data_IF_017526106935
#
_entry.id   IF_017526106935
#
_cell.length_a   1.000
_cell.length_b   1.000
_cell.length_c   1.000
_cell.angle_alpha   90.00
_cell.angle_beta   90.00
_cell.angle_gamma   90.00
#
_symmetry.space_group_name_H-M   'P 1'
#
loop_
_entity.id
_entity.type
_entity.pdbx_description
1 polymer ?
#
# COMPACT_ATOMS: atom_id res chain seq x y z
N UNK A 1 -38.20 -4.32 -8.99
CA UNK A 1 -38.06 -5.05 -9.05
C UNK A 1 -37.72 -4.71 -9.56
N UNK A 2 -37.18 -5.63 -9.18
CA UNK A 2 -36.99 -5.17 -10.06
C UNK A 2 -36.72 -5.40 -10.58
N UNK A 3 -35.96 -5.62 -10.84
CA UNK A 3 -35.89 -5.74 -11.06
C UNK A 3 -34.90 -5.68 -11.53
N UNK A 4 -34.77 -5.97 -11.38
CA UNK A 4 -34.65 -5.87 -11.70
C UNK A 4 -34.33 -6.42 -12.48
N UNK A 5 -33.97 -6.67 -12.02
CA UNK A 5 -33.78 -6.54 -12.95
C UNK A 5 -33.66 -7.56 -13.59
N UNK A 6 -33.62 -7.77 -13.80
CA UNK A 6 -33.33 -8.34 -14.75
C UNK A 6 -32.34 -8.36 -16.12
N UNK A 7 -32.20 -6.62 -16.22
CA UNK A 7 -31.04 -6.06 -16.90
C UNK A 7 -29.63 -5.95 -15.88
N UNK A 8 -29.81 -5.80 -14.85
CA UNK A 8 -28.64 -6.44 -13.88
C UNK A 8 -27.77 -7.48 -14.65
N UNK A 9 -28.63 -8.99 -14.69
CA UNK A 9 -28.32 -9.74 -15.05
C UNK A 9 -27.64 -10.25 -16.21
N UNK A 10 -28.01 -9.30 -17.88
CA UNK A 10 -28.13 -9.43 -18.97
C UNK A 10 -26.97 -8.90 -19.18
N UNK A 11 -26.32 -8.14 -18.93
CA UNK A 11 -25.30 -7.34 -19.59
C UNK A 11 -23.98 -6.52 -18.71
N UNK A 12 -23.86 -6.99 -17.60
CA UNK A 12 -22.60 -6.53 -16.97
C UNK A 12 -21.41 -7.18 -17.37
N UNK A 13 -21.66 -8.46 -17.22
CA UNK A 13 -20.38 -8.84 -18.02
C UNK A 13 -19.57 -8.39 -18.39
N UNK A 14 -20.00 -7.81 -19.64
CA UNK A 14 -19.17 -6.86 -20.33
C UNK A 14 -18.18 -5.88 -19.98
N UNK A 15 -18.98 -5.02 -18.84
CA UNK A 15 -18.23 -4.35 -17.52
C UNK A 15 -17.14 -4.09 -17.51
N UNK A 16 -17.01 -5.94 -16.59
CA UNK A 16 -15.88 -5.73 -15.77
C UNK A 16 -14.75 -5.89 -16.87
N UNK A 17 -13.55 -4.76 -15.85
CA UNK A 17 -12.56 -4.99 -16.75
C UNK A 17 -11.03 -6.21 -16.49
N UNK A 18 -11.59 -6.70 -15.55
CA UNK A 18 -11.15 -8.11 -14.96
C UNK A 18 -11.35 -9.09 -14.48
N UNK A 19 -11.08 -10.19 -13.87
CA UNK A 19 -11.59 -11.21 -13.73
C UNK A 19 -11.99 -10.83 -11.95
N UNK A 20 -12.79 -11.11 -11.64
CA UNK A 20 -13.01 -10.98 -10.25
C UNK A 20 -13.05 -11.63 -8.73
N UNK A 21 -11.94 -12.51 -9.04
CA UNK A 21 -12.09 -13.87 -8.36
C UNK A 21 -11.63 -14.07 -6.60
N UNK A 22 -12.21 -14.44 -5.61
CA UNK A 22 -11.59 -14.84 -4.39
C UNK A 22 -10.46 -14.80 -4.21
N UNK A 23 -9.65 -15.17 -4.15
CA UNK A 23 -8.10 -15.88 -4.26
C UNK A 23 -7.02 -13.84 -4.66
N UNK A 24 -7.64 -13.73 -5.77
CA UNK A 24 -7.49 -12.35 -5.86
C UNK A 24 -7.81 -11.07 -4.49
N UNK A 25 -8.83 -11.34 -4.52
CA UNK A 25 -9.56 -10.79 -2.96
C UNK A 25 -8.77 -10.98 -2.24
N UNK A 26 -8.36 -12.00 -1.65
CA UNK A 26 -7.27 -12.26 -0.70
C UNK A 26 -6.12 -12.17 -0.54
N UNK A 27 -5.73 -12.11 -2.30
CA UNK A 27 -4.42 -11.00 -1.73
C UNK A 27 -4.29 -9.55 -1.24
N UNK A 28 -5.53 -9.14 -2.40
CA UNK A 28 -5.68 -7.75 -2.42
C UNK A 28 -5.96 -7.05 -0.61
N UNK A 29 -6.59 -8.05 -0.41
CA UNK A 29 -6.97 -7.61 1.27
C UNK A 29 -5.70 -7.74 2.41
N UNK A 30 -4.78 -9.00 1.60
CA UNK A 30 -3.21 -8.85 2.80
C UNK A 30 -2.76 -7.72 2.66
N UNK A 31 -2.70 -6.84 1.31
CA UNK A 31 -2.06 -5.63 1.31
C UNK A 31 -2.85 -4.60 2.52
N UNK A 32 -3.88 -4.35 1.99
CA UNK A 32 -5.06 -3.26 2.92
C UNK A 32 -4.31 -3.65 4.12
N UNK A 33 -4.55 -4.97 4.45
CA UNK A 33 -4.07 -5.01 5.94
C UNK A 33 -2.34 -4.34 6.41
N UNK A 34 -1.73 -4.67 5.75
CA UNK A 34 -0.49 -3.82 5.71
C UNK A 34 -0.29 -2.73 5.61
N UNK A 35 -1.59 -2.29 4.65
CA UNK A 35 -1.45 -0.46 4.79
C UNK A 35 -2.35 -0.39 6.02
N UNK A 36 -2.74 -0.78 6.77
CA UNK A 36 -3.91 -0.17 7.82
C UNK A 36 -3.53 0.18 8.98
N UNK A 37 -2.11 0.22 8.85
CA UNK A 37 -1.17 0.80 10.25
C UNK A 37 -0.74 2.10 9.88
N UNK A 38 -1.28 3.34 10.96
CA UNK A 38 -0.29 4.69 10.96
C UNK A 38 1.28 4.77 10.82
N UNK A 39 1.79 3.67 11.48
CA UNK A 39 3.26 4.24 11.35
C UNK A 39 3.98 3.26 10.39
N UNK A 40 3.40 2.43 9.68
CA UNK A 40 3.53 1.34 8.26
C UNK A 40 3.73 2.41 7.34
N UNK A 41 2.25 3.09 7.50
CA UNK A 41 2.12 4.19 6.31
C UNK A 41 2.87 5.72 6.35
N UNK A 42 3.67 6.28 7.34
CA UNK A 42 4.36 6.93 7.76
C UNK A 42 5.79 6.52 6.84
N UNK A 43 6.14 4.90 7.20
CA UNK A 43 7.40 4.48 6.46
C UNK A 43 6.94 4.78 4.70
N UNK A 44 6.40 4.10 4.71
CA UNK A 44 6.02 4.20 2.88
C UNK A 44 5.38 5.29 2.26
N UNK A 45 5.35 6.98 3.16
CA UNK A 45 5.09 8.16 2.20
C UNK A 45 6.49 8.35 2.36
N UNK A 46 7.76 8.18 3.34
CA UNK A 46 9.17 8.46 3.33
C UNK A 46 9.44 7.73 2.12
N UNK A 47 9.27 6.28 1.68
CA UNK A 47 9.80 6.10 0.44
C UNK A 47 8.95 5.91 -1.02
N UNK A 48 8.08 6.93 -0.38
CA UNK A 48 7.43 7.33 -1.88
C UNK A 48 8.46 8.64 -2.08
N UNK A 49 8.47 9.65 -1.15
CA UNK A 49 10.07 10.52 -1.87
C UNK A 49 11.17 9.83 -2.59
N UNK A 50 11.44 9.08 -1.88
CA UNK A 50 12.77 8.31 -2.39
C UNK A 50 12.41 7.36 -1.81
N UNK A 51 13.99 6.37 -2.20
CA UNK A 51 14.29 5.23 -1.73
C UNK A 51 15.92 5.19 -0.96
N UNK A 52 15.38 5.04 0.56
CA UNK A 52 16.19 5.38 1.58
C UNK A 52 16.31 3.79 2.17
N UNK A 53 17.49 3.92 3.23
CA UNK A 53 17.95 2.76 3.92
C UNK A 53 17.44 3.13 5.09
N UNK A 54 17.62 1.50 5.90
CA UNK A 54 16.74 1.85 7.19
C UNK A 54 17.45 2.93 8.39
N UNK A 55 18.52 2.77 8.31
CA UNK A 55 19.25 4.15 9.37
C UNK A 55 18.40 5.54 9.17
N UNK A 56 18.43 5.96 7.63
CA UNK A 56 17.79 7.32 7.03
C UNK A 56 16.61 7.16 8.14
N UNK A 57 15.53 5.83 7.55
CA UNK A 57 14.41 5.71 8.03
C UNK A 57 14.40 5.65 9.48
N UNK A 58 14.98 5.79 10.28
CA UNK A 58 14.95 5.26 11.42
C UNK A 58 15.03 7.05 12.03
N UNK A 59 15.74 7.77 11.19
CA UNK A 59 16.41 8.87 11.72
C UNK A 59 15.27 10.11 11.40
N UNK A 60 14.51 9.91 10.31
CA UNK A 60 13.37 10.58 10.10
C UNK A 60 12.52 10.73 10.65
N UNK A 61 11.99 9.44 11.16
CA UNK A 61 11.40 9.01 11.88
C UNK A 61 11.16 9.10 13.51
N UNK A 62 12.25 9.20 13.89
CA UNK A 62 12.77 9.14 15.60
C UNK A 62 11.90 7.91 16.11
N UNK A 63 12.19 6.82 15.00
CA UNK A 63 11.88 5.52 15.48
C UNK A 63 13.27 4.19 15.78
N UNK A 64 13.24 3.77 16.82
CA UNK A 64 14.21 2.63 17.08
C UNK A 64 14.26 1.75 15.61
N UNK A 65 15.99 0.94 15.48
CA UNK A 65 16.14 -0.07 14.38
C UNK A 65 14.94 -0.89 14.57
N UNK A 66 14.94 -1.82 15.78
CA UNK A 66 14.20 -3.01 15.60
C UNK A 66 12.65 -2.87 15.13
N UNK A 67 12.23 -1.28 15.65
CA UNK A 67 10.40 -1.16 15.21
C UNK A 67 10.95 -1.08 13.53
N UNK A 68 11.56 -0.18 13.00
CA UNK A 68 11.64 0.11 11.94
C UNK A 68 11.97 -0.90 11.06
N UNK A 69 12.81 -2.07 10.88
CA UNK A 69 12.88 -2.72 10.54
C UNK A 69 11.68 -4.16 10.47
N UNK A 70 11.31 -4.43 11.53
CA UNK A 70 9.95 -4.67 12.24
C UNK A 70 8.93 -4.97 10.86
N UNK A 71 8.90 -3.16 10.76
CA UNK A 71 7.58 -2.90 9.62
C UNK A 71 7.92 -3.18 8.65
N UNK A 72 9.53 -3.00 8.05
CA UNK A 72 9.80 -3.30 7.01
C UNK A 72 9.72 -4.61 6.24
N UNK A 73 9.80 -5.43 7.22
CA UNK A 73 10.09 -7.19 6.85
C UNK A 73 8.26 -7.18 6.43
N UNK A 74 7.67 -6.89 7.11
CA UNK A 74 6.16 -7.46 6.71
C UNK A 74 5.96 -6.82 5.76
N UNK A 75 5.73 -5.39 5.25
CA UNK A 75 5.66 -4.54 4.00
C UNK A 75 6.54 -5.43 2.78
N UNK A 76 8.28 -5.86 3.45
CA UNK A 76 8.39 -7.04 2.11
C UNK A 76 7.55 -8.02 1.79
N UNK A 77 7.52 -8.71 2.83
CA UNK A 77 6.58 -9.77 2.66
C UNK A 77 5.49 -10.18 1.98
N UNK A 78 4.31 -8.66 2.02
CA UNK A 78 3.60 -8.57 1.13
C UNK A 78 3.39 -7.69 -0.14
N UNK A 79 4.64 -7.85 -0.05
CA UNK A 79 5.46 -7.22 -1.46
C UNK A 79 4.97 -5.80 -1.80
N UNK A 80 5.24 -4.85 -1.10
CA UNK A 80 4.58 -3.53 -0.77
C UNK A 80 5.56 -3.10 -1.41
N UNK A 81 6.97 -3.46 -0.77
CA UNK A 81 8.07 -2.59 -0.47
C UNK A 81 8.96 -3.72 -1.23
N UNK A 82 10.60 -3.28 -2.04
CA UNK A 82 11.55 -4.09 -2.29
C UNK A 82 12.57 -3.51 -2.12
N UNK A 83 13.87 -4.44 -2.05
CA UNK A 83 14.84 -3.37 -1.39
C UNK A 83 16.14 -3.81 -2.27
N UNK A 84 17.00 -3.45 -2.02
CA UNK A 84 18.53 -3.77 -2.91
C UNK A 84 19.72 -3.17 -2.01
N UNK A 85 20.15 -4.13 -2.35
CA UNK A 85 22.05 -4.11 -1.30
C UNK A 85 22.94 -3.37 -2.00
N UNK A 86 23.19 -2.63 -1.20
CA UNK A 86 24.69 -1.50 -1.99
C UNK A 86 25.65 -1.65 -1.39
N UNK A 87 27.02 -2.33 -1.15
CA UNK A 87 27.55 -2.55 -0.29
C UNK A 87 27.56 -2.69 0.87
N UNK A 88 27.64 -2.06 1.99
CA UNK A 88 27.09 -2.36 3.07
C UNK A 88 25.83 -2.60 3.76
N UNK A 89 24.43 -1.35 2.48
CA UNK A 89 23.46 -0.66 2.90
C UNK A 89 22.52 -1.73 2.38
N UNK A 90 21.06 -1.60 2.73
CA UNK A 90 20.27 -2.18 2.18
C UNK A 90 19.20 -0.90 1.92
N UNK A 91 18.85 -0.40 0.97
CA UNK A 91 17.89 0.50 0.82
C UNK A 91 16.59 -0.18 -0.09
N UNK A 92 15.45 0.26 0.83
CA UNK A 92 14.00 0.08 0.66
C UNK A 92 13.59 1.26 -0.29
N UNK A 93 12.50 1.16 -0.98
CA UNK A 93 11.63 1.74 -2.23
C UNK A 93 9.98 1.53 -2.23
N UNK A 94 9.61 1.50 -2.77
CA UNK A 94 7.85 1.54 -3.16
C UNK A 94 7.76 0.16 -3.95
N UNK A 95 7.26 -1.01 -4.15
CA UNK A 95 7.36 -2.08 -5.01
C UNK A 95 6.87 -1.90 -6.40
N UNK A 96 6.37 -0.87 -7.09
CA UNK A 96 6.15 0.10 -8.21
C UNK A 96 4.53 0.89 -8.21
N UNK A 97 4.22 1.68 -9.02
CA UNK A 97 3.29 2.70 -9.13
C UNK A 97 2.35 2.47 -8.45
N UNK A 98 1.67 1.19 -8.47
CA UNK A 98 0.40 0.62 -8.38
C UNK A 98 0.37 1.39 -6.79
N UNK A 99 1.31 0.41 -5.81
CA UNK A 99 1.76 0.80 -4.43
C UNK A 99 1.55 2.55 -4.06
N UNK A 100 2.58 2.84 -5.18
CA UNK A 100 2.59 4.47 -5.22
C UNK A 100 1.49 5.23 -4.92
N UNK A 101 0.55 4.88 -5.79
CA UNK A 101 -0.67 5.78 -6.16
C UNK A 101 -1.69 5.34 -5.19
N UNK A 102 -1.93 3.89 -4.52
CA UNK A 102 -2.92 3.44 -3.87
C UNK A 102 -2.67 4.04 -1.93
N UNK A 103 -1.17 4.11 -1.59
CA UNK A 103 -0.82 4.87 -0.51
C UNK A 103 -1.46 6.45 -0.78
N UNK A 104 -0.62 7.02 -1.64
CA UNK A 104 -0.76 8.63 -1.92
C UNK A 104 -2.04 9.15 -1.54
N UNK A 105 -2.96 7.89 -3.01
CA UNK A 105 -4.09 8.50 -2.59
C UNK A 105 -5.08 8.37 -1.30
N UNK A 106 -4.73 7.47 -0.36
CA UNK A 106 -5.42 7.23 0.36
C UNK A 106 -5.10 8.40 1.47
N UNK A 107 -3.62 8.62 1.42
CA UNK A 107 -3.62 10.00 2.61
C UNK A 107 -3.93 11.02 2.47
N UNK A 108 -3.83 10.89 0.93
CA UNK A 108 -4.43 12.61 0.22
C UNK A 108 -6.23 12.72 0.83
N UNK A 109 -7.08 11.29 0.29
CA UNK A 109 -8.06 11.68 0.48
C UNK A 109 -8.58 11.83 2.45
N UNK A 110 -7.49 11.33 3.00
CA UNK A 110 -7.86 11.55 4.47
C UNK A 110 -7.91 12.78 5.00
N UNK A 111 -6.79 13.25 4.37
CA UNK A 111 -6.35 15.30 4.14
C UNK A 111 -7.45 15.41 3.89
N UNK A 112 -8.39 15.44 2.79
CA UNK A 112 -9.18 16.16 2.66
C UNK A 112 -10.41 16.20 3.29
N UNK A 113 -10.90 14.76 4.08
CA UNK A 113 -11.85 14.68 5.14
C UNK A 113 -10.97 15.95 5.84
N UNK A 114 -10.43 15.60 6.11
CA UNK A 114 -10.15 16.63 7.83
C UNK A 114 -10.24 17.81 7.43
N UNK A 115 -9.91 18.48 6.61
CA UNK A 115 -10.08 19.73 5.82
C UNK A 115 -11.49 20.07 5.68
N UNK A 116 -12.77 19.12 5.38
CA UNK A 116 -14.18 19.72 5.45
C UNK A 116 -14.38 19.24 6.57
N UNK A 117 -14.19 19.11 7.54
CA UNK A 117 -14.66 19.36 8.88
C UNK A 117 -13.71 20.20 9.50
#
# INVERSE_FOLDING_TARGET
MSSDDPQCSGHDHNGLPMQVDLPACERAAGIFRALGDPQRLRVLMLLEASERCVSEICELLDEPMPAVSQRLRLLKSERIVRSRREGKHVYYALADEHISRLVTNGVMHAMEDSTLN
#
